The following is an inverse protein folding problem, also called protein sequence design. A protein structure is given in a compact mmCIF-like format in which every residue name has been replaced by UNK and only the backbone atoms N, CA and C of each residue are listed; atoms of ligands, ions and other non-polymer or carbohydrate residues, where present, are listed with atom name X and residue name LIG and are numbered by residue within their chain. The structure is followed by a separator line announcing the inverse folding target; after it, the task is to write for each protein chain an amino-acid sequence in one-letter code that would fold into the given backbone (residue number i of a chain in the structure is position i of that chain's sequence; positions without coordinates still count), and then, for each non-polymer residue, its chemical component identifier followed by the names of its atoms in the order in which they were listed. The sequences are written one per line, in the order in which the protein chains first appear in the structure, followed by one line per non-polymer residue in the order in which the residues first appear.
data_IF_176618748275
#
_entry.id   IF_176618748275
#
_cell.length_a   1.000
_cell.length_b   1.000
_cell.length_c   1.000
_cell.angle_alpha   90.00
_cell.angle_beta   90.00
_cell.angle_gamma   90.00
#
_symmetry.space_group_name_H-M   'P 1'
#
loop_
_entity.id
_entity.type
_entity.pdbx_description
1 polymer ?
#
# COMPACT_ATOMS: atom_id res chain seq x y z
N UNK A 1 -30.94 -2.46 -7.85
CA UNK A 1 -29.60 -1.59 -7.71
C UNK A 1 -28.44 -2.63 -8.42
N UNK A 2 -27.21 -2.17 -8.52
CA UNK A 2 -25.93 -2.21 -8.62
C UNK A 2 -25.40 -1.87 -7.23
N UNK A 3 -24.44 -2.65 -7.10
CA UNK A 3 -23.24 -2.75 -6.13
C UNK A 3 -22.30 -1.55 -6.71
N UNK A 4 -22.28 -0.27 -5.97
CA UNK A 4 -21.07 0.67 -6.52
C UNK A 4 -20.22 1.13 -5.26
N UNK A 5 -19.13 1.43 -5.79
CA UNK A 5 -18.33 2.13 -4.34
C UNK A 5 -17.27 3.14 -4.62
N UNK A 6 -17.33 4.38 -4.23
CA UNK A 6 -16.70 5.60 -4.31
C UNK A 6 -15.22 5.74 -3.80
N UNK A 7 -14.10 5.42 -4.40
CA UNK A 7 -13.17 5.56 -3.37
C UNK A 7 -12.59 6.48 -3.05
N UNK A 8 -11.23 6.77 -2.16
CA UNK A 8 -11.16 7.78 -1.19
C UNK A 8 -10.72 8.88 -2.29
N UNK A 9 -10.39 8.43 -4.02
CA UNK A 9 -9.95 9.88 -5.00
C UNK A 9 -11.21 9.90 -5.68
N UNK A 10 -12.62 9.55 -5.26
CA UNK A 10 -13.59 9.88 -5.68
C UNK A 10 -14.03 8.95 -6.99
N UNK A 11 -13.51 7.76 -7.51
CA UNK A 11 -13.86 7.58 -8.27
C UNK A 11 -14.79 6.33 -8.00
N UNK A 12 -15.87 6.60 -8.57
CA UNK A 12 -16.69 5.18 -8.59
C UNK A 12 -16.70 4.25 -9.56
N UNK A 13 -16.93 2.85 -8.91
CA UNK A 13 -16.11 1.50 -9.31
C UNK A 13 -17.74 0.70 -9.21
N UNK A 14 -18.20 -0.10 -10.02
CA UNK A 14 -19.12 -1.10 -10.04
C UNK A 14 -19.08 -2.71 -9.95
N UNK A 15 -19.44 -3.24 -8.91
CA UNK A 15 -19.44 -4.53 -9.15
C UNK A 15 -19.89 -5.22 -10.14
N UNK A 16 -19.27 -6.17 -11.04
CA UNK A 16 -19.70 -6.85 -12.33
C UNK A 16 -19.28 -8.01 -11.92
N UNK A 17 -20.31 -9.47 -12.77
CA UNK A 17 -19.84 -10.57 -12.96
C UNK A 17 -19.79 -10.75 -14.35
N UNK A 18 -18.70 -11.23 -14.18
CA UNK A 18 -17.94 -12.07 -15.70
C UNK A 18 -18.02 -13.61 -15.41
N UNK A 19 -17.27 -14.19 -16.56
CA UNK A 19 -17.51 -15.74 -16.66
C UNK A 19 -15.96 -15.63 -17.30
N UNK A 20 -15.04 -17.13 -16.20
CA UNK A 20 -14.37 -17.63 -16.42
C UNK A 20 -13.66 -18.27 -17.59
N UNK A 21 -12.44 -18.44 -18.33
CA UNK A 21 -12.52 -19.76 -19.40
C UNK A 21 -12.98 -20.98 -18.61
N UNK A 22 -12.83 -21.18 -17.13
CA UNK A 22 -13.24 -22.07 -17.04
C UNK A 22 -14.80 -22.45 -16.67
N UNK A 23 -15.58 -21.48 -17.01
CA UNK A 23 -17.11 -21.37 -16.86
C UNK A 23 -17.53 -20.93 -14.96
N UNK A 24 -16.62 -20.59 -14.55
CA UNK A 24 -16.54 -19.92 -12.91
C UNK A 24 -17.17 -18.32 -13.34
N UNK A 25 -17.81 -18.49 -12.22
CA UNK A 25 -17.64 -16.87 -12.18
C UNK A 25 -16.66 -16.20 -11.25
N UNK A 26 -16.52 -14.62 -12.16
CA UNK A 26 -16.05 -14.21 -11.61
C UNK A 26 -16.21 -12.68 -11.24
N UNK A 27 -15.85 -12.39 -10.48
CA UNK A 27 -16.55 -10.82 -9.80
C UNK A 27 -15.55 -9.82 -9.98
N UNK A 28 -15.39 -8.54 -10.15
CA UNK A 28 -14.88 -7.90 -10.38
C UNK A 28 -15.37 -6.59 -10.26
N UNK A 29 -14.42 -5.23 -10.04
CA UNK A 29 -14.62 -3.81 -10.11
C UNK A 29 -14.52 -3.46 -11.31
N UNK A 30 -15.02 -2.57 -12.02
CA UNK A 30 -14.76 -1.90 -12.97
C UNK A 30 -15.26 -0.53 -12.94
N UNK A 31 -14.66 0.83 -13.79
CA UNK A 31 -15.11 1.68 -13.76
C UNK A 31 -16.39 2.54 -14.55
N UNK A 32 -16.67 1.54 -15.70
CA UNK A 32 -17.35 1.65 -16.80
C UNK A 32 -18.06 -0.14 -16.33
N UNK A 33 -19.03 -0.27 -16.13
CA UNK A 33 -20.07 -1.32 -15.76
C UNK A 33 -19.60 -2.03 -17.55
N UNK A 34 -18.99 -3.37 -17.36
CA UNK A 34 -19.07 -4.21 -18.33
C UNK A 34 -19.84 -5.83 -17.98
N UNK A 35 -20.21 -6.19 -18.43
CA UNK A 35 -20.54 -7.58 -18.16
C UNK A 35 -21.80 -7.05 -16.79
N UNK A 36 -22.35 -8.57 -16.41
CA UNK A 36 -23.71 -8.08 -15.83
C UNK A 36 -23.80 -7.31 -14.58
N UNK A 37 -24.27 -6.65 -14.43
CA UNK A 37 -24.27 -5.95 -12.62
C UNK A 37 -24.87 -6.57 -11.57
N UNK A 38 -24.24 -6.81 -10.78
CA UNK A 38 -24.45 -7.86 -9.20
C UNK A 38 -24.93 -6.92 -8.02
N UNK A 39 -25.86 -7.11 -7.78
CA UNK A 39 -27.11 -6.58 -6.39
C UNK A 39 -26.42 -6.63 -5.50
N UNK A 40 -26.25 -7.83 -4.78
CA UNK A 40 -25.19 -8.23 -3.87
C UNK A 40 -24.14 -8.68 -3.91
N UNK A 41 -23.44 -8.23 -2.49
CA UNK A 41 -21.94 -8.92 -2.56
C UNK A 41 -21.68 -10.84 -2.18
N UNK A 42 -20.80 -11.41 -2.95
CA UNK A 42 -21.33 -12.87 -2.89
C UNK A 42 -20.62 -13.24 -0.99
N UNK A 43 -21.02 -14.25 -1.01
CA UNK A 43 -20.93 -14.70 0.59
C UNK A 43 -19.57 -15.21 1.14
N UNK A 44 -19.35 -14.73 2.20
CA UNK A 44 -17.49 -14.67 2.59
C UNK A 44 -16.57 -13.89 1.53
N UNK A 45 -17.23 -12.68 0.84
CA UNK A 45 -16.35 -11.63 0.32
C UNK A 45 -16.48 -10.45 1.15
N UNK A 46 -16.11 -9.15 1.18
CA UNK A 46 -16.36 -7.59 1.48
C UNK A 46 -15.70 -6.91 0.06
N UNK A 47 -15.78 -5.91 0.37
CA UNK A 47 -15.15 -4.89 -0.52
C UNK A 47 -13.94 -4.38 0.09
N UNK A 48 -12.88 -4.20 -0.43
CA UNK A 48 -11.33 -3.23 -0.21
C UNK A 48 -10.64 -2.55 -1.09
N UNK A 49 -10.29 -1.03 -0.68
CA UNK A 49 -9.78 -0.57 -1.27
C UNK A 49 -8.21 -0.70 -0.89
N UNK A 50 -6.91 -0.78 -2.22
CA UNK A 50 -6.03 -0.32 -1.52
C UNK A 50 -5.77 1.09 -1.69
N UNK A 51 -4.16 0.93 -1.32
CA UNK A 51 -3.69 2.37 -0.92
C UNK A 51 -3.69 3.06 -2.02
N UNK A 52 -3.61 2.88 -3.66
CA UNK A 52 -3.12 3.36 -4.76
C UNK A 52 -5.17 3.54 -5.03
N UNK A 53 -6.48 3.20 -3.92
CA UNK A 53 -7.45 3.61 -4.44
C UNK A 53 -8.08 2.55 -5.79
N UNK A 54 -7.61 1.66 -6.00
CA UNK A 54 -8.02 0.46 -6.70
C UNK A 54 -8.99 -0.80 -5.67
N UNK A 55 -10.47 -0.37 -5.89
CA UNK A 55 -11.00 -1.40 -5.67
C UNK A 55 -11.36 -2.75 -5.50
N UNK A 56 -11.22 -3.41 -4.89
CA UNK A 56 -11.96 -5.17 -5.18
C UNK A 56 -12.79 -5.86 -4.43
N UNK A 57 -13.03 -6.69 -5.08
CA UNK A 57 -13.79 -7.91 -3.54
C UNK A 57 -12.50 -8.72 -3.28
N UNK A 58 -12.81 -8.59 -2.03
CA UNK A 58 -11.42 -9.53 -1.42
C UNK A 58 -12.29 -10.49 -0.36
N UNK A 59 -11.65 -11.46 0.06
CA UNK A 59 -12.16 -12.89 1.07
C UNK A 59 -12.41 -11.98 2.55
N UNK A 60 -13.49 -12.39 2.87
CA UNK A 60 -13.23 -11.59 4.32
C UNK A 60 -13.23 -12.79 4.96
N UNK A 61 -11.72 -12.51 5.64
CA UNK A 61 -11.42 -13.26 6.42
C UNK A 61 -10.52 -12.35 7.74
N UNK A 62 -10.76 -12.84 8.93
CA UNK A 62 -10.26 -11.91 9.67
C UNK A 62 -8.28 -11.81 9.98
N UNK A 63 -7.98 -10.87 10.49
CA UNK A 63 -6.53 -10.48 9.91
C UNK A 63 -6.09 -11.08 11.18
N UNK A 64 -4.90 -12.66 10.95
CA UNK A 64 -3.95 -12.50 12.12
C UNK A 64 -2.87 -11.87 12.65
N UNK A 65 -2.47 -10.73 12.14
CA UNK A 65 -2.28 -9.46 12.89
C UNK A 65 -2.94 -9.02 13.57
N UNK A 66 -1.97 -8.82 14.68
CA UNK A 66 -2.56 -8.14 16.21
C UNK A 66 -3.13 -6.67 15.84
N UNK A 67 -3.49 -5.96 16.57
CA UNK A 67 -3.87 -4.76 16.60
C UNK A 67 -2.34 -3.96 17.44
N UNK A 68 -1.89 -3.99 17.77
CA UNK A 68 -0.73 -3.47 18.71
C UNK A 68 0.54 -3.91 17.66
N UNK A 69 0.63 -4.74 16.98
CA UNK A 69 1.82 -4.94 15.67
C UNK A 69 1.72 -4.06 14.83
N UNK A 70 0.23 -3.51 14.47
CA UNK A 70 0.28 -2.77 13.32
C UNK A 70 0.36 -1.30 13.73
N UNK A 71 -0.37 -0.72 15.12
CA UNK A 71 0.31 0.12 15.90
C UNK A 71 1.95 0.19 16.19
N UNK A 72 2.84 -0.67 16.20
CA UNK A 72 3.82 -0.50 16.47
C UNK A 72 4.63 -0.61 15.27
N UNK A 73 4.29 -0.67 13.80
CA UNK A 73 4.65 -0.54 12.39
C UNK A 73 4.40 0.98 12.61
N UNK A 74 2.92 1.24 12.33
CA UNK A 74 2.44 2.84 12.30
C UNK A 74 3.14 3.61 13.16
N UNK A 75 3.67 3.65 14.15
CA UNK A 75 4.25 4.51 15.32
C UNK A 75 5.85 4.37 14.43
N UNK A 76 6.35 3.56 14.14
CA UNK A 76 7.78 3.31 13.83
C UNK A 76 7.47 4.58 12.15
N UNK A 77 6.80 3.81 11.59
CA UNK A 77 6.39 5.14 10.23
C UNK A 77 6.43 6.68 10.72
N UNK A 78 5.60 7.02 11.46
CA UNK A 78 5.01 7.81 12.16
C UNK A 78 6.71 8.45 12.85
N UNK A 79 7.49 8.29 13.41
CA UNK A 79 8.69 8.66 13.59
C UNK A 79 10.03 8.67 12.51
N UNK A 80 9.54 8.54 11.40
CA UNK A 80 10.18 8.41 10.08
C UNK A 80 10.64 9.87 9.57
N UNK A 81 12.08 10.58 9.07
CA UNK A 81 11.61 12.07 9.02
C UNK A 81 10.82 12.33 7.52
N UNK A 82 10.67 11.22 6.34
CA UNK A 82 9.86 11.49 5.66
C UNK A 82 8.76 10.76 5.53
N UNK A 83 8.19 10.48 6.89
CA UNK A 83 6.53 10.01 7.32
C UNK A 83 5.47 9.75 6.36
N UNK A 84 5.50 11.45 5.28
CA UNK A 84 4.33 11.28 4.66
C UNK A 84 4.60 11.03 3.55
N UNK A 85 5.82 10.37 2.53
CA UNK A 85 5.97 9.57 1.68
C UNK A 85 5.63 7.94 2.22
N UNK A 86 5.49 7.39 2.67
CA UNK A 86 5.13 6.05 3.03
C UNK A 86 3.91 5.86 3.71
N UNK A 87 2.98 4.64 3.40
CA UNK A 87 1.67 4.55 3.75
C UNK A 87 1.58 2.56 4.10
N UNK A 88 1.00 2.77 5.31
CA UNK A 88 0.87 1.26 6.40
C UNK A 88 -0.10 0.25 5.29
N UNK A 89 -0.19 -0.97 5.02
CA UNK A 89 -1.42 -1.47 4.64
C UNK A 89 -1.65 -2.87 5.08
N UNK A 90 -2.32 -3.51 5.92
CA UNK A 90 -2.58 -4.71 6.35
C UNK A 90 -3.38 -5.88 5.93
N UNK A 91 -2.72 -6.93 5.81
CA UNK A 91 -2.93 -8.03 4.69
C UNK A 91 -3.72 -9.39 6.07
N UNK A 92 -4.18 -10.33 5.68
CA UNK A 92 -4.43 -11.23 6.49
C UNK A 92 -2.76 -11.71 7.19
N UNK A 93 -2.05 -11.61 6.64
CA UNK A 93 -0.57 -12.55 7.47
C UNK A 93 0.02 -12.02 7.36
N UNK A 94 -0.01 -10.39 6.97
CA UNK A 94 1.53 -9.52 6.72
C UNK A 94 1.31 -7.90 6.77
N UNK A 95 1.65 -7.02 7.13
CA UNK A 95 2.11 -6.02 6.72
C UNK A 95 2.80 -5.55 5.84
N UNK A 96 2.38 -4.33 4.37
CA UNK A 96 3.05 -4.01 3.79
C UNK A 96 3.76 -2.19 4.01
N UNK A 97 4.08 -2.24 3.89
CA UNK A 97 4.83 -0.60 3.76
C UNK A 97 5.25 -0.58 2.29
N UNK A 98 3.96 1.20 1.95
CA UNK A 98 4.23 1.61 0.83
C UNK A 98 5.34 3.17 0.55
N UNK A 99 6.02 3.24 -0.55
CA UNK A 99 6.87 4.36 -0.66
C UNK A 99 5.66 5.17 -1.68
N UNK A 100 5.69 6.31 -1.53
CA UNK A 100 5.42 7.11 -2.30
C UNK A 100 6.14 7.06 -3.77
N UNK A 101 5.71 7.23 -5.26
CA UNK A 101 6.52 7.63 -6.75
C UNK A 101 6.50 8.80 -6.69
N UNK A 102 7.80 9.20 -7.03
CA UNK A 102 7.89 10.78 -8.06
C UNK A 102 8.25 11.75 -6.44
N UNK A 103 8.84 12.53 -7.02
CA UNK A 103 9.04 13.77 -5.99
C UNK A 103 7.96 14.69 -5.12
N UNK A 104 8.86 14.42 -3.98
CA UNK A 104 7.74 15.36 -3.16
C UNK A 104 7.36 16.20 -3.33
N UNK A 105 6.60 17.10 -2.46
CA UNK A 105 5.76 18.61 -3.32
C UNK A 105 6.57 19.61 -3.03
N UNK A 106 7.46 19.42 -1.42
CA UNK A 106 8.45 20.62 -0.91
C UNK A 106 10.00 20.12 -2.24
N UNK A 107 10.53 18.48 -2.51
CA UNK A 107 11.35 18.75 -3.61
C UNK A 107 11.16 19.55 -4.87
N UNK A 108 10.05 19.29 -5.43
CA UNK A 108 9.03 19.51 -6.30
C UNK A 108 9.45 21.28 -6.96
N UNK A 109 8.85 21.92 -5.23
CA UNK A 109 8.79 23.53 -5.12
C UNK A 109 10.22 24.25 -5.38
N UNK A 110 10.96 23.30 -4.77
CA UNK A 110 12.31 23.46 -4.42
C UNK A 110 12.88 23.32 -5.58
N UNK A 111 12.82 22.81 -6.75
CA UNK A 111 13.04 22.60 -7.83
C UNK A 111 12.67 23.96 -8.95
N UNK A 112 11.05 24.14 -8.57
CA UNK A 112 10.42 25.27 -9.64
C UNK A 112 11.13 26.26 -9.19
N UNK A 113 12.04 26.40 -7.57
CA UNK A 113 12.93 27.95 -7.65
C UNK A 113 14.16 27.92 -8.17
N UNK A 114 14.67 27.11 -8.21
CA UNK A 114 16.02 26.91 -8.56
C UNK A 114 15.71 27.41 -10.21
N UNK A 115 14.84 26.90 -10.44
CA UNK A 115 14.44 27.34 -12.33
C UNK A 115 13.89 29.16 -12.06
N UNK A 116 13.94 29.57 -11.24
CA UNK A 116 13.12 30.97 -11.31
C UNK A 116 12.00 31.31 -11.04
N UNK A 117 11.36 30.15 -10.86
CA UNK A 117 9.47 30.09 -10.56
C UNK A 117 9.47 30.22 -8.89
N UNK A 118 9.74 31.04 -8.28
CA UNK A 118 9.35 30.98 -6.99
C UNK A 118 7.62 31.63 -6.84
N UNK A 119 6.96 30.13 -6.68
CA UNK A 119 5.73 30.87 -6.66
C UNK A 119 5.16 30.82 -4.98
N UNK A 120 5.26 32.54 -4.23
CA UNK A 120 4.15 31.70 -2.72
C UNK A 120 3.57 30.86 -3.01
N UNK A 121 3.65 29.93 -1.54
CA UNK A 121 2.53 28.88 -1.04
C UNK A 121 2.54 28.16 -2.26
N UNK A 122 3.36 27.83 -3.44
CA UNK A 122 3.66 26.79 -4.46
C UNK A 122 3.00 25.29 -3.79
N UNK A 123 4.12 24.99 -2.76
CA UNK A 123 3.89 23.66 -2.21
C UNK A 123 2.36 23.47 -1.49
N UNK A 124 1.99 24.40 -0.86
CA UNK A 124 0.40 24.26 -0.34
C UNK A 124 -0.40 24.49 -1.44
N UNK A 125 -0.43 24.60 -2.64
CA UNK A 125 -1.19 24.58 -3.41
C UNK A 125 -1.11 23.52 -4.53
N UNK A 126 0.08 22.62 -4.37
CA UNK A 126 0.21 21.96 -5.59
C UNK A 126 0.14 20.08 -4.56
N UNK A 127 0.11 20.74 -3.34
CA UNK A 127 -0.30 18.95 -2.36
C UNK A 127 -1.58 18.35 -2.17
N UNK A 128 -2.72 19.04 -2.21
CA UNK A 128 -3.96 18.31 -2.24
C UNK A 128 -4.11 17.49 -4.28
N UNK A 129 -3.27 18.10 -5.22
CA UNK A 129 -3.37 17.67 -6.31
C UNK A 129 -2.05 16.10 -6.22
N UNK A 130 -1.40 16.73 -5.46
CA UNK A 130 -0.39 15.75 -5.51
C UNK A 130 -0.56 14.34 -4.34
N UNK A 131 -1.43 14.32 -3.71
CA UNK A 131 -1.89 13.51 -2.77
C UNK A 131 -3.21 12.79 -2.98
N UNK A 132 -3.68 13.21 -4.18
CA UNK A 132 -4.96 12.67 -4.86
C UNK A 132 -4.71 11.77 -5.69
N UNK A 133 -3.38 12.39 -6.46
CA UNK A 133 -3.17 11.65 -7.71
C UNK A 133 -1.62 10.60 -7.20
N UNK A 134 -1.12 10.84 -6.18
CA UNK A 134 -0.32 10.09 -5.43
C UNK A 134 -0.25 8.66 -5.74
N UNK A 135 0.86 7.87 -6.40
CA UNK A 135 1.02 6.15 -6.53
C UNK A 135 1.95 5.93 -5.81
N UNK A 136 1.66 5.10 -4.73
CA UNK A 136 2.59 4.18 -4.17
C UNK A 136 3.27 3.07 -4.22
N UNK A 137 4.32 2.17 -4.27
CA UNK A 137 5.10 0.94 -4.77
C UNK A 137 5.14 0.35 -3.26
N UNK A 138 4.89 -1.07 -3.07
CA UNK A 138 5.02 -1.89 -2.12
C UNK A 138 6.85 -2.11 -2.03
N UNK A 139 7.49 -1.39 -0.42
CA UNK A 139 8.70 -1.57 -0.71
C UNK A 139 9.69 -2.45 0.40
N UNK A 140 8.82 -2.66 1.47
CA UNK A 140 8.76 -3.39 3.05
C UNK A 140 7.63 -4.30 3.07
N UNK A 141 7.77 -5.59 3.84
CA UNK A 141 6.68 -6.12 4.00
C UNK A 141 7.21 -7.46 5.28
N UNK A 142 6.50 -7.15 6.33
CA UNK A 142 6.70 -8.13 7.15
C UNK A 142 6.04 -9.23 7.30
N UNK A 143 5.76 -10.39 7.55
CA UNK A 143 4.75 -11.53 7.03
C UNK A 143 5.35 -12.54 8.48
N UNK A 144 3.83 -12.64 9.21
CA UNK A 144 4.03 -13.77 10.18
C UNK A 144 4.28 -14.60 10.00
N UNK A 145 5.57 -15.28 10.29
CA UNK A 145 5.93 -16.82 10.21
C UNK A 145 5.52 -17.83 10.73
N UNK A 146 5.56 -17.66 12.19
CA UNK A 146 4.87 -18.58 13.73
C UNK A 146 4.02 -17.75 14.52
N UNK A 147 2.51 -17.88 14.16
CA UNK A 147 1.86 -17.36 15.15
C UNK A 147 1.97 -17.55 16.83
N UNK A 148 2.19 -18.74 16.52
CA UNK A 148 2.28 -19.17 18.48
C UNK A 148 3.47 -18.40 19.36
N UNK A 149 4.74 -18.29 18.63
CA UNK A 149 5.70 -17.26 19.04
C UNK A 149 5.43 -15.67 18.39
N UNK A 150 4.53 -15.44 17.63
CA UNK A 150 5.20 -14.29 16.99
C UNK A 150 6.12 -13.72 16.75
N UNK A 151 6.73 -14.53 15.79
CA UNK A 151 7.69 -14.14 14.81
C UNK A 151 7.38 -13.67 13.44
N UNK A 152 7.78 -12.68 13.15
CA UNK A 152 8.03 -12.78 11.34
C UNK A 152 9.45 -12.17 11.05
N UNK A 153 9.10 -12.54 9.72
CA UNK A 153 10.30 -12.01 8.74
C UNK A 153 9.97 -10.94 7.90
N UNK A 154 10.93 -10.28 7.16
CA UNK A 154 11.05 -8.89 6.64
C UNK A 154 11.25 -9.43 5.11
N UNK A 155 10.68 -8.72 4.40
CA UNK A 155 11.32 -9.12 2.74
C UNK A 155 11.15 -6.95 2.27
N UNK A 156 11.92 -6.73 1.83
CA UNK A 156 11.63 -5.94 0.76
C UNK A 156 11.98 -5.94 -0.88
N UNK A 157 11.53 -4.78 -1.56
CA UNK A 157 11.38 -5.38 -2.80
C UNK A 157 12.72 -4.77 -3.36
N UNK A 158 13.42 -5.72 -4.24
CA UNK A 158 14.62 -5.67 -5.46
C UNK A 158 14.32 -5.21 -6.63
N UNK A 159 14.85 -3.84 -7.19
CA UNK A 159 14.67 -3.55 -8.35
C UNK A 159 15.76 -3.81 -9.57
N UNK A 160 16.94 -4.55 -9.00
CA UNK A 160 17.85 -5.36 -10.00
C UNK A 160 16.98 -6.04 -11.27
N UNK A 161 16.69 -5.16 -12.63
CA UNK A 161 15.88 -5.39 -13.72
C UNK A 161 16.17 -6.94 -14.13
N UNK A 162 16.93 -8.08 -13.47
CA UNK A 162 16.71 -9.49 -13.71
C UNK A 162 15.70 -10.13 -12.50
N UNK A 163 15.73 -9.18 -11.67
CA UNK A 163 14.68 -9.72 -10.39
C UNK A 163 13.80 -8.54 -9.94
N UNK A 164 12.84 -8.49 -10.27
CA UNK A 164 11.19 -7.78 -10.04
C UNK A 164 11.04 -8.48 -8.61
N UNK A 165 11.17 -8.93 -7.69
CA UNK A 165 10.75 -9.55 -6.52
C UNK A 165 10.73 -9.59 -5.34
N UNK A 166 10.00 -9.98 -4.34
CA UNK A 166 10.45 -10.11 -2.90
C UNK A 166 11.65 -10.87 -2.60
N UNK A 167 12.67 -9.94 -1.39
CA UNK A 167 14.04 -10.59 -1.16
C UNK A 167 13.56 -10.96 0.85
N UNK A 168 14.36 -12.02 0.71
CA UNK A 168 14.45 -12.00 2.66
C UNK A 168 15.50 -10.80 3.16
N UNK A 169 14.61 -10.05 4.36
CA UNK A 169 16.15 -9.51 4.99
C UNK A 169 16.22 -10.25 6.50
N UNK A 170 17.17 -10.45 5.99
CA UNK A 170 17.94 -12.10 6.98
C UNK A 170 17.10 -11.95 8.93
N UNK A 171 16.83 -10.58 8.98
CA UNK A 171 16.46 -10.87 10.47
C UNK A 171 15.04 -11.46 10.80
N UNK A 172 14.73 -11.98 11.38
CA UNK A 172 13.10 -12.53 12.06
C UNK A 172 13.06 -12.28 13.70
N UNK A 173 12.08 -12.30 14.03
CA UNK A 173 11.72 -11.74 15.70
C UNK A 173 10.55 -11.17 15.72
N UNK A 174 10.27 -10.39 16.99
CA UNK A 174 9.24 -9.59 17.35
C UNK A 174 8.85 -8.59 16.22
N UNK A 175 7.95 -8.16 15.99
CA UNK A 175 7.12 -7.42 14.49
C UNK A 175 7.78 -5.70 15.11
N UNK A 176 7.67 -5.14 16.24
CA UNK A 176 7.81 -4.45 16.71
C UNK A 176 9.92 -3.79 17.05
N UNK A 177 10.34 -4.93 17.21
CA UNK A 177 11.90 -5.03 16.82
C UNK A 177 12.42 -4.63 15.41
N UNK A 178 11.83 -5.47 14.24
CA UNK A 178 12.07 -5.40 13.17
C UNK A 178 11.43 -4.25 12.58
N UNK A 179 10.12 -3.84 12.98
CA UNK A 179 10.18 -2.53 12.87
C UNK A 179 10.79 -1.32 12.90
N UNK A 180 11.64 -1.64 14.28
CA UNK A 180 12.61 -0.36 14.68
C UNK A 180 14.14 -0.77 13.88
N UNK A 181 14.59 -1.47 13.81
CA UNK A 181 15.48 -1.70 12.68
C UNK A 181 15.21 -1.49 11.45
N UNK A 182 14.28 -1.46 10.85
CA UNK A 182 14.06 -1.71 9.23
C UNK A 182 13.21 -0.35 8.51
N UNK A 183 12.73 -0.16 9.24
CA UNK A 183 12.52 1.33 8.95
C UNK A 183 12.48 2.35 9.18
N UNK A 184 13.61 3.08 9.86
CA UNK A 184 14.44 4.07 9.93
C UNK A 184 15.31 4.24 8.63
N UNK A 185 15.73 3.11 7.89
CA UNK A 185 16.85 2.86 6.64
C UNK A 185 15.53 3.42 5.63
N UNK A 186 14.64 3.13 5.51
CA UNK A 186 13.94 3.46 4.52
C UNK A 186 14.18 4.70 3.50
N UNK A 187 14.22 4.85 2.00
CA UNK A 187 14.69 5.84 1.35
C UNK A 187 16.15 6.29 1.73
N UNK A 188 17.18 5.27 2.27
CA UNK A 188 18.68 5.28 2.50
C UNK A 188 18.84 4.17 1.29
N UNK A 189 20.62 4.47 1.20
CA UNK A 189 21.14 3.75 0.75
C UNK A 189 21.46 2.01 1.56
N UNK A 190 21.39 2.67 2.82
CA UNK A 190 21.24 1.07 3.74
C UNK A 190 20.15 0.06 3.48
N UNK A 191 19.14 0.41 2.96
CA UNK A 191 17.96 -0.49 3.32
C UNK A 191 17.84 -1.45 2.22
N UNK A 192 18.91 -1.06 0.77
CA UNK A 192 19.45 -1.92 -0.44
C UNK A 192 20.41 -2.58 0.21
N UNK A 193 21.40 -2.06 1.02
CA UNK A 193 22.18 -3.23 1.68
C UNK A 193 21.68 -4.26 2.07
N UNK A 194 20.41 -4.26 2.87
CA UNK A 194 19.84 -5.25 3.81
C UNK A 194 19.85 -6.76 2.95
N UNK A 195 20.79 -7.84 3.77
CA UNK A 195 20.55 -9.24 2.90
C UNK A 195 20.63 -10.18 3.82
#
# INVERSE_FOLDING_TARGET
MPITYTNRKGVTYYLCRGVTKTSKPRYYFAREPKGDPVEQIPEGFKISESINGIVSLVKDRPAQIWPEEVAAVEAAVGRHPKSNKYRVNVKHNRIEIYEQVGPDVEELAAAFAQDGLDIPGLAERLRPTIEHRAQFTPVLRFILANAERRTFHAERWCYLGSIDDWIDVRPMGPLDQLARQLIPKLGTDQFFELF
#
